data_IF_148270151187
#
_entry.id   IF_148270151187
#
_cell.length_a   1.000
_cell.length_b   1.000
_cell.length_c   1.000
_cell.angle_alpha   90.00
_cell.angle_beta   90.00
_cell.angle_gamma   90.00
#
_symmetry.space_group_name_H-M   'P 1'
#
loop_
_entity.id
_entity.type
_entity.pdbx_description
1 polymer ?
#
# COMPACT_ATOMS: atom_id res chain seq x y z
N UNK A 1 -12.88 1.02 -20.16
CA UNK A 1 -11.76 0.53 -19.13
C UNK A 1 -12.08 -0.69 -18.00
N UNK A 2 -12.44 -2.03 -18.67
CA UNK A 2 -12.62 -3.00 -17.51
C UNK A 2 -11.49 -3.58 -16.54
N UNK A 3 -12.17 -4.41 -15.78
CA UNK A 3 -11.33 -5.06 -15.22
C UNK A 3 -10.03 -5.62 -15.56
N UNK A 4 -9.74 -6.33 -16.72
CA UNK A 4 -9.14 -6.58 -17.38
C UNK A 4 -7.60 -5.80 -18.07
N UNK A 5 -7.95 -4.69 -18.36
CA UNK A 5 -7.07 -3.91 -18.55
C UNK A 5 -6.72 -2.85 -17.79
N UNK A 6 -7.51 -2.73 -16.61
CA UNK A 6 -6.50 -2.35 -15.53
C UNK A 6 -5.44 -3.64 -14.46
N UNK A 7 -6.03 -4.87 -14.65
CA UNK A 7 -5.16 -5.99 -14.49
C UNK A 7 -3.71 -5.95 -15.35
N UNK A 8 -4.00 -5.88 -16.51
CA UNK A 8 -3.18 -6.09 -17.64
C UNK A 8 -2.38 -4.17 -17.25
N UNK A 9 -2.68 -3.49 -16.95
CA UNK A 9 -2.01 -2.06 -16.61
C UNK A 9 -1.08 -2.45 -15.18
N UNK A 10 -1.41 -2.98 -14.13
CA UNK A 10 -1.17 -3.30 -13.16
C UNK A 10 0.02 -4.29 -13.23
N UNK A 11 -0.20 -5.42 -14.05
CA UNK A 11 1.32 -6.49 -14.65
C UNK A 11 1.95 -5.91 -15.11
N UNK A 12 2.35 -4.94 -15.69
CA UNK A 12 3.14 -4.11 -16.92
C UNK A 12 3.84 -3.22 -16.04
N UNK A 13 2.85 -2.66 -15.14
CA UNK A 13 3.58 -1.29 -14.19
C UNK A 13 4.87 -2.31 -13.33
N UNK A 14 4.81 -3.50 -13.03
CA UNK A 14 5.17 -3.98 -11.81
C UNK A 14 6.26 -5.09 -12.25
N UNK A 15 6.35 -4.82 -13.69
CA UNK A 15 6.85 -5.97 -14.35
C UNK A 15 6.54 -8.09 -14.05
N UNK A 16 5.76 -7.68 -13.83
CA UNK A 16 4.41 -9.60 -13.34
C UNK A 16 4.28 -10.06 -14.79
N UNK A 17 4.78 -11.59 -14.69
CA UNK A 17 4.17 -11.90 -15.71
C UNK A 17 2.77 -12.83 -14.48
N UNK A 18 1.88 -13.60 -16.19
CA UNK A 18 0.39 -14.13 -15.45
C UNK A 18 1.18 -15.22 -14.71
N UNK A 19 2.14 -15.83 -15.04
CA UNK A 19 2.70 -17.08 -14.04
C UNK A 19 3.13 -16.81 -12.96
N UNK A 20 3.88 -15.80 -12.98
CA UNK A 20 4.13 -15.00 -11.15
C UNK A 20 3.19 -14.74 -10.38
N UNK A 21 2.02 -13.85 -10.70
CA UNK A 21 0.53 -14.04 -10.07
C UNK A 21 -0.35 -15.17 -10.09
N UNK A 22 -0.14 -16.13 -11.18
CA UNK A 22 -0.70 -18.09 -10.64
C UNK A 22 -0.06 -18.05 -9.23
N UNK A 23 1.48 -17.99 -9.18
CA UNK A 23 2.63 -18.88 -7.83
C UNK A 23 1.90 -18.28 -6.85
N UNK A 24 1.98 -16.80 -7.00
CA UNK A 24 1.81 -16.21 -6.09
C UNK A 24 -0.04 -15.90 -5.04
N UNK A 25 -0.84 -16.11 -6.00
CA UNK A 25 -2.33 -16.26 -5.58
C UNK A 25 -2.76 -17.39 -5.26
N UNK A 26 -2.23 -18.56 -6.00
CA UNK A 26 -2.50 -19.81 -5.85
C UNK A 26 -3.47 -19.75 -7.28
N UNK A 27 -3.96 -18.96 -8.00
CA UNK A 27 -5.01 -19.00 -8.92
C UNK A 27 -4.46 -19.70 -10.13
N UNK A 28 -5.36 -20.58 -10.91
CA UNK A 28 -4.60 -21.47 -12.19
C UNK A 28 -4.75 -20.08 -13.01
N UNK A 29 -3.10 -20.48 -13.73
CA UNK A 29 -2.67 -19.36 -14.88
C UNK A 29 -3.97 -19.50 -15.79
N UNK A 30 -5.02 -20.27 -16.41
CA UNK A 30 -5.51 -20.17 -17.55
C UNK A 30 -6.90 -19.71 -16.89
N UNK A 31 -7.67 -19.30 -15.13
CA UNK A 31 -8.16 -18.82 -14.57
C UNK A 31 -8.00 -17.64 -15.24
N UNK A 32 -6.43 -16.77 -14.86
CA UNK A 32 -6.25 -15.90 -14.50
C UNK A 32 -5.95 -15.31 -16.16
N UNK A 33 -5.75 -16.35 -17.40
CA UNK A 33 -5.69 -15.63 -18.48
C UNK A 33 -7.04 -15.57 -19.14
N UNK A 34 -8.40 -16.32 -18.24
CA UNK A 34 -9.73 -15.60 -19.13
C UNK A 34 -9.99 -14.27 -18.37
N UNK A 35 -9.27 -13.88 -17.29
CA UNK A 35 -9.61 -12.75 -16.63
C UNK A 35 -9.03 -11.74 -17.47
N UNK A 36 -8.06 -11.45 -18.42
CA UNK A 36 -6.90 -11.17 -19.02
C UNK A 36 -7.70 -10.63 -20.54
N UNK A 37 -9.09 -11.32 -21.15
CA UNK A 37 -9.39 -11.58 -22.08
C UNK A 37 -10.21 -10.47 -22.71
N UNK A 38 -10.71 -9.78 -23.73
CA UNK A 38 -10.87 -8.33 -23.64
C UNK A 38 -12.61 -8.64 -23.72
N UNK A 39 -13.05 -9.97 -23.85
CA UNK A 39 -14.65 -10.30 -23.20
C UNK A 39 -14.30 -11.44 -21.93
N UNK A 40 -13.27 -10.95 -21.05
CA UNK A 40 -13.13 -11.57 -19.74
C UNK A 40 -14.20 -11.90 -19.28
N UNK A 41 -13.94 -13.01 -18.27
CA UNK A 41 -15.38 -13.14 -17.43
C UNK A 41 -14.49 -12.42 -16.23
N UNK A 42 -15.84 -11.93 -15.38
CA UNK A 42 -15.26 -11.06 -13.80
C UNK A 42 -14.86 -12.27 -13.16
N UNK A 43 -13.62 -12.10 -12.17
CA UNK A 43 -13.37 -13.09 -11.24
C UNK A 43 -14.41 -12.73 -10.02
N UNK A 44 -14.65 -14.25 -9.28
CA UNK A 44 -15.91 -13.74 -8.12
C UNK A 44 -14.78 -12.75 -6.82
N UNK A 45 -15.63 -12.80 -5.96
CA UNK A 45 -14.94 -11.81 -5.29
C UNK A 45 -13.49 -12.31 -4.34
N UNK A 46 -13.59 -13.61 -4.12
CA UNK A 46 -12.45 -13.75 -3.41
C UNK A 46 -11.08 -13.76 -4.28
N UNK A 47 -11.41 -14.20 -5.76
CA UNK A 47 -10.65 -13.77 -6.33
C UNK A 47 -10.02 -12.83 -6.43
N UNK A 48 -10.65 -11.99 -6.84
CA UNK A 48 -10.40 -10.12 -7.13
C UNK A 48 -10.08 -9.30 -6.17
N UNK A 49 -10.44 -9.96 -4.79
CA UNK A 49 -9.61 -9.89 -3.49
C UNK A 49 -8.31 -10.09 -3.43
N UNK A 50 -7.96 -11.53 -3.97
CA UNK A 50 -6.64 -12.00 -3.56
C UNK A 50 -5.85 -11.62 -4.85
N UNK A 51 -5.91 -11.02 -6.01
CA UNK A 51 -5.21 -10.70 -7.16
C UNK A 51 -5.11 -8.90 -6.44
N UNK A 52 -6.33 -8.39 -5.95
CA UNK A 52 -5.96 -6.66 -5.54
C UNK A 52 -4.82 -6.97 -4.14
N UNK A 53 -5.07 -8.10 -3.39
CA UNK A 53 -3.81 -8.03 -2.42
C UNK A 53 -2.38 -7.97 -2.88
N UNK A 54 -2.32 -9.70 -3.60
CA UNK A 54 -1.26 -9.87 -4.31
C UNK A 54 -0.22 -8.62 -5.09
N UNK A 55 -1.11 -7.59 -5.54
CA UNK A 55 -1.06 -6.53 -6.53
C UNK A 55 -0.60 -5.09 -5.89
N UNK A 56 -1.19 -5.48 -4.57
CA UNK A 56 -1.00 -3.89 -3.42
C UNK A 56 -1.73 -2.62 -3.96
N UNK A 57 -3.00 -2.95 -4.87
CA UNK A 57 -4.28 -2.43 -5.11
C UNK A 57 -5.36 -2.85 -4.28
N UNK A 58 -6.35 -1.62 -4.87
CA UNK A 58 -7.73 -2.28 -4.28
C UNK A 58 -8.32 -2.87 -4.86
N UNK A 59 -9.67 -3.73 -4.64
CA UNK A 59 -10.72 -4.45 -5.58
C UNK A 59 -11.71 -3.19 -6.79
N UNK A 60 -11.85 -2.22 -5.93
CA UNK A 60 -12.52 -0.93 -6.45
C UNK A 60 -11.60 -0.16 -7.76
N UNK A 61 -10.21 -0.24 -7.53
CA UNK A 61 -9.36 -0.17 -8.57
C UNK A 61 -9.43 -0.54 -9.86
N UNK A 62 -9.12 -1.46 -9.53
CA UNK A 62 -9.02 -2.82 -10.68
C UNK A 62 -10.58 -3.01 -11.14
N UNK A 63 -11.79 -2.49 -10.64
CA UNK A 63 -13.10 -2.38 -11.75
C UNK A 63 -13.08 -1.35 -12.26
N UNK A 64 -12.68 -0.23 -11.75
CA UNK A 64 -13.51 1.37 -11.60
C UNK A 64 -12.21 1.70 -12.97
N UNK A 65 -10.96 1.69 -12.44
CA UNK A 65 -9.50 2.69 -12.97
C UNK A 65 -9.46 3.45 -11.91
N UNK A 66 -10.39 3.95 -11.24
CA UNK A 66 -10.26 5.43 -9.88
C UNK A 66 -9.02 4.52 -8.97
N UNK A 67 -8.06 5.56 -8.82
CA UNK A 67 -6.86 5.17 -7.79
C UNK A 67 -7.49 5.57 -6.58
N UNK A 68 -8.25 5.43 -5.72
CA UNK A 68 -8.89 6.20 -4.41
C UNK A 68 -7.34 6.29 -4.23
N UNK A 69 -7.45 7.67 -3.81
CA UNK A 69 -6.40 8.11 -2.84
C UNK A 69 -6.12 7.04 -1.16
N UNK A 70 -5.16 6.40 -0.65
CA UNK A 70 -5.09 6.44 0.63
C UNK A 70 -5.45 6.76 1.84
N UNK A 71 -6.01 8.01 1.41
CA UNK A 71 -6.88 9.01 1.93
C UNK A 71 -7.92 8.39 2.84
N UNK A 72 -8.44 6.98 2.75
CA UNK A 72 -10.02 6.50 2.65
C UNK A 72 -10.02 5.28 3.83
N UNK A 73 -9.07 4.66 3.77
CA UNK A 73 -8.96 4.07 5.18
C UNK A 73 -10.12 4.50 6.16
N UNK A 74 -10.87 3.91 6.39
CA UNK A 74 -12.22 4.81 7.24
C UNK A 74 -10.75 5.14 8.59
N UNK A 75 -10.71 5.93 9.35
CA UNK A 75 -10.24 6.71 10.51
C UNK A 75 -10.65 5.47 11.61
N UNK A 76 -11.80 4.70 11.74
CA UNK A 76 -12.20 4.00 12.94
C UNK A 76 -11.35 2.67 12.34
N UNK A 77 -10.29 2.26 11.86
CA UNK A 77 -9.81 1.37 11.33
C UNK A 77 -8.44 1.55 11.74
N UNK A 78 -7.60 2.73 12.15
CA UNK A 78 -6.35 3.25 12.83
C UNK A 78 -6.46 3.25 14.25
N UNK A 79 -5.34 2.80 15.16
CA UNK A 79 -5.09 2.97 16.46
C UNK A 79 -5.53 4.11 17.12
N UNK A 80 -5.82 4.54 18.12
CA UNK A 80 -6.08 6.21 18.52
C UNK A 80 -4.81 6.94 18.56
N UNK A 81 -3.81 6.57 18.57
CA UNK A 81 -2.48 7.31 18.30
C UNK A 81 -2.22 7.60 16.54
N UNK A 82 -2.72 6.57 15.91
CA UNK A 82 -2.53 6.92 14.69
C UNK A 82 -2.95 7.77 13.79
N UNK A 83 -4.75 8.03 14.77
CA UNK A 83 -5.35 8.59 14.31
C UNK A 83 -5.04 10.02 14.77
N UNK A 84 -4.65 9.91 15.49
CA UNK A 84 -4.09 11.87 16.49
C UNK A 84 -2.80 12.04 15.12
N UNK A 85 -2.33 11.36 14.99
CA UNK A 85 -1.14 11.86 13.60
C UNK A 85 -1.71 12.44 12.63
N UNK A 86 -2.82 11.40 11.88
CA UNK A 86 -3.15 11.39 10.82
C UNK A 86 -3.70 13.26 11.27
N UNK A 87 -4.91 13.31 11.71
CA UNK A 87 -5.66 14.66 12.28
C UNK A 87 -4.05 15.78 12.36
N UNK A 88 -3.48 15.64 12.77
CA UNK A 88 -2.00 16.75 12.69
C UNK A 88 -2.08 16.88 11.48
N UNK A 89 -1.73 15.94 10.49
CA UNK A 89 -0.68 16.11 9.29
C UNK A 89 -1.73 16.29 8.37
N UNK A 90 -3.53 16.06 7.92
CA UNK A 90 -4.12 16.16 7.14
C UNK A 90 -4.68 17.48 6.81
N UNK A 91 -4.65 18.70 7.54
CA UNK A 91 -4.66 20.07 7.42
C UNK A 91 -3.51 20.74 6.64
N UNK A 92 -2.18 20.04 6.69
CA UNK A 92 -1.24 20.48 5.86
C UNK A 92 -1.26 20.57 4.42
N UNK A 93 -0.30 21.68 3.91
CA UNK A 93 -0.25 21.72 2.51
C UNK A 93 0.43 20.71 2.00
N UNK A 94 0.19 20.05 0.26
CA UNK A 94 0.87 18.88 -0.24
C UNK A 94 2.48 18.71 0.25
N UNK A 95 3.20 19.69 -0.06
CA UNK A 95 4.62 19.87 -0.10
C UNK A 95 5.15 19.76 1.69
N UNK A 96 4.42 20.45 2.76
CA UNK A 96 4.79 20.43 4.06
C UNK A 96 4.38 18.51 4.62
N UNK A 97 2.91 17.75 3.93
CA UNK A 97 2.70 16.38 3.99
C UNK A 97 4.05 15.96 3.51
N UNK A 98 4.56 16.22 2.31
CA UNK A 98 5.69 15.26 2.00
C UNK A 98 6.66 15.12 2.96
N UNK A 99 7.00 15.99 3.24
CA UNK A 99 8.21 16.53 4.07
C UNK A 99 7.74 15.69 6.06
N UNK A 100 6.70 15.47 6.08
CA UNK A 100 6.58 14.71 7.08
C UNK A 100 6.23 13.32 6.90
N UNK A 101 6.01 12.98 5.65
CA UNK A 101 5.94 11.44 5.47
C UNK A 101 7.41 10.98 5.28
N UNK A 102 8.37 11.60 4.75
CA UNK A 102 9.89 11.48 4.69
C UNK A 102 10.40 11.47 5.87
N UNK A 103 10.13 12.44 6.69
CA UNK A 103 10.54 11.88 8.35
C UNK A 103 10.25 10.94 9.21
N UNK A 104 8.89 10.68 8.87
CA UNK A 104 8.30 9.66 9.56
C UNK A 104 8.94 7.97 9.32
N UNK A 105 9.17 8.12 8.00
CA UNK A 105 9.59 7.07 7.47
C UNK A 105 11.27 6.79 7.73
N UNK A 106 12.08 7.40 8.05
CA UNK A 106 12.93 7.81 8.45
C UNK A 106 13.22 7.27 10.00
N UNK A 107 12.62 7.72 10.75
CA UNK A 107 12.38 7.29 12.18
C UNK A 107 11.88 6.08 12.31
N UNK A 108 10.51 5.31 11.57
CA UNK A 108 10.00 4.16 11.88
C UNK A 108 11.17 3.13 11.64
N UNK A 109 12.15 3.54 10.77
CA UNK A 109 13.39 2.71 10.22
C UNK A 109 13.85 2.97 11.32
N UNK A 110 14.26 4.24 11.95
CA UNK A 110 15.13 3.67 13.00
C UNK A 110 14.36 2.84 14.31
N UNK A 111 13.48 3.28 14.36
CA UNK A 111 13.10 2.35 15.86
C UNK A 111 13.18 0.92 15.51
N UNK A 112 12.77 0.39 14.05
CA UNK A 112 12.96 -0.47 13.63
C UNK A 112 14.30 -1.74 14.02
N UNK A 113 14.90 -0.88 13.85
CA UNK A 113 16.68 -0.98 13.92
C UNK A 113 17.07 -1.57 15.33
N UNK A 114 16.52 -0.49 16.24
CA UNK A 114 16.38 -0.64 17.74
C UNK A 114 16.23 -1.38 18.32
N UNK A 115 14.84 -1.98 17.90
CA UNK A 115 14.25 -3.76 18.07
C UNK A 115 14.73 -4.33 18.78
N UNK A 116 16.04 -4.71 17.54
CA UNK A 116 16.87 -5.72 17.56
C UNK A 116 17.76 -6.03 18.35
N UNK A 117 18.39 -4.83 19.05
CA UNK A 117 19.31 -4.61 19.86
C UNK A 117 19.20 -4.17 21.37
N UNK A 118 18.16 -3.61 21.81
CA UNK A 118 17.79 -3.37 23.21
C UNK A 118 16.82 -2.43 23.47
N UNK A 119 15.86 -2.25 24.08
CA UNK A 119 14.63 -1.15 23.95
C UNK A 119 15.35 0.23 24.22
N UNK A 120 15.16 1.09 23.55
CA UNK A 120 15.84 2.65 23.07
C UNK A 120 15.39 3.62 24.29
N UNK A 121 16.48 3.83 25.11
CA UNK A 121 16.50 5.33 25.88
C UNK A 121 16.18 6.54 25.01
N UNK A 122 15.43 7.09 26.04
CA UNK A 122 14.30 8.56 25.66
C UNK A 122 15.84 9.40 25.46
N UNK A 123 17.24 9.39 25.70
CA UNK A 123 18.48 10.02 25.36
C UNK A 123 18.49 9.79 23.96
N UNK A 124 18.22 8.28 23.59
CA UNK A 124 18.94 8.17 22.22
C UNK A 124 17.64 8.63 20.92
N UNK A 125 16.44 8.66 21.76
CA UNK A 125 15.00 9.40 21.02
C UNK A 125 15.77 11.19 20.71
N UNK A 126 15.87 11.42 21.89
CA UNK A 126 16.34 13.00 21.82
C UNK A 126 17.60 13.17 20.63
N UNK A 127 18.50 12.07 20.41
CA UNK A 127 19.38 12.43 19.70
C UNK A 127 19.26 11.86 18.32
N UNK A 128 18.62 11.26 18.11
CA UNK A 128 17.56 11.11 16.96
C UNK A 128 16.68 12.43 16.40
N UNK A 129 15.68 12.69 17.00
CA UNK A 129 15.05 14.06 16.98
C UNK A 129 15.78 15.18 16.61
N UNK A 130 17.06 15.33 17.60
CA UNK A 130 18.24 16.61 17.32
C UNK A 130 18.92 16.15 15.71
N UNK A 131 19.10 15.26 15.25
CA UNK A 131 19.85 14.66 13.78
C UNK A 131 18.61 15.15 12.54
N UNK A 132 17.22 14.79 12.75
CA UNK A 132 15.91 15.35 12.31
C UNK A 132 16.05 16.56 11.63
N UNK A 133 16.18 17.30 12.86
CA UNK A 133 15.85 18.81 12.83
C UNK A 133 17.15 20.04 12.78
N UNK A 134 18.06 19.21 12.53
CA UNK A 134 19.18 20.11 12.19
C UNK A 134 19.06 20.52 10.54
#
# INVERSE_FOLDING_TARGET
MGFNEHLKGELKYKGMLVKDLANATGIPKQTLDKYLLTNGVMPSADNAVTIAQTLGVTVEYLVTGRKIPYAKVPNQFLSPEVRLIANYVEPLPYDKRKVVEKTVSELVKLLQQSLDDKPMELSTLQKVFLRLFR
#
